data_IF_897415253218
#
_entry.id   IF_897415253218
#
_cell.length_a   1.000
_cell.length_b   1.000
_cell.length_c   1.000
_cell.angle_alpha   90.00
_cell.angle_beta   90.00
_cell.angle_gamma   90.00
#
_symmetry.space_group_name_H-M   'P 1'
#
loop_
_entity.id
_entity.type
_entity.pdbx_description
1 polymer ?
#
# COMPACT_ATOMS: atom_id res chain seq x y z
N UNK A 1 -14.39 -2.84 5.88
CA UNK A 1 -13.92 -3.24 7.20
C UNK A 1 -13.69 -1.50 7.81
N UNK A 2 -13.78 -1.65 9.22
CA UNK A 2 -13.14 -0.12 9.55
C UNK A 2 -11.65 0.23 9.08
N UNK A 3 -11.00 -0.81 9.49
CA UNK A 3 -9.28 -0.39 8.93
C UNK A 3 -8.82 -0.48 7.93
N UNK A 4 -9.58 -1.00 6.90
CA UNK A 4 -9.10 -1.03 5.36
C UNK A 4 -10.01 0.28 5.28
N UNK A 5 -11.22 0.85 5.56
CA UNK A 5 -11.39 1.86 5.08
C UNK A 5 -10.25 3.48 5.94
N UNK A 6 -9.80 3.20 7.01
CA UNK A 6 -8.59 3.98 7.45
C UNK A 6 -8.02 4.29 6.81
N UNK A 7 -6.88 2.75 5.96
CA UNK A 7 -5.62 2.61 5.23
C UNK A 7 -6.28 3.40 3.97
N UNK A 8 -7.59 3.08 3.24
CA UNK A 8 -7.82 4.14 2.30
C UNK A 8 -7.80 5.30 2.04
N UNK A 9 -8.50 5.70 2.88
CA UNK A 9 -8.43 7.37 3.82
C UNK A 9 -7.24 7.56 3.83
N UNK A 10 -6.49 7.16 4.23
CA UNK A 10 -4.90 7.41 4.96
C UNK A 10 -4.36 7.81 3.68
N UNK A 11 -4.54 6.67 2.94
CA UNK A 11 -3.35 6.83 1.52
C UNK A 11 -4.48 7.93 0.55
N UNK A 12 -4.80 7.86 0.59
CA UNK A 12 -5.70 9.43 -0.49
C UNK A 12 -5.34 10.38 -0.17
N UNK A 13 -5.70 10.84 1.47
CA UNK A 13 -5.28 12.15 1.91
C UNK A 13 -3.67 12.41 1.93
N UNK A 14 -3.09 11.25 2.44
CA UNK A 14 -1.14 11.62 2.03
C UNK A 14 -0.77 12.13 0.78
N UNK A 15 -1.30 11.36 -0.40
CA UNK A 15 -1.15 11.23 -1.73
C UNK A 15 -1.57 12.73 -1.91
N UNK A 16 -3.05 13.36 -2.10
CA UNK A 16 -3.25 14.38 -2.64
C UNK A 16 -2.51 15.79 -1.61
N UNK A 17 -2.65 15.38 -0.20
CA UNK A 17 -2.50 16.98 0.88
C UNK A 17 -1.14 16.68 1.33
N UNK A 18 -0.18 15.85 1.12
CA UNK A 18 0.95 15.52 1.88
C UNK A 18 1.00 14.64 3.25
N UNK A 19 1.85 14.06 3.95
CA UNK A 19 1.85 12.93 5.13
C UNK A 19 1.62 14.49 6.04
N UNK A 20 2.54 15.49 6.14
CA UNK A 20 2.31 16.61 7.20
C UNK A 20 1.50 17.64 7.24
N UNK A 21 0.74 17.51 6.09
CA UNK A 21 -0.87 18.68 6.04
C UNK A 21 -2.00 17.81 6.60
N UNK A 22 -1.92 16.47 6.74
CA UNK A 22 -2.58 15.93 6.81
C UNK A 22 -3.19 14.88 8.72
N UNK A 23 -4.03 15.11 9.19
CA UNK A 23 -4.05 15.26 10.42
C UNK A 23 -4.74 13.80 10.63
N UNK A 24 -4.56 13.09 12.00
CA UNK A 24 -5.77 11.57 12.50
C UNK A 24 -7.10 12.25 12.46
N UNK A 25 -7.75 13.38 12.63
CA UNK A 25 -9.12 13.64 12.61
C UNK A 25 -9.21 13.98 10.68
N UNK A 26 -8.41 14.56 10.00
CA UNK A 26 -8.90 14.00 8.78
C UNK A 26 -9.19 13.08 8.40
N UNK A 27 -7.97 11.88 8.54
CA UNK A 27 -8.39 10.23 8.02
C UNK A 27 -10.04 10.15 8.82
N UNK A 28 -9.86 9.99 10.10
CA UNK A 28 -10.92 9.54 10.60
C UNK A 28 -12.48 10.11 9.91
N UNK A 29 -12.36 11.46 9.50
CA UNK A 29 -13.28 12.58 9.12
C UNK A 29 -13.70 11.69 7.92
N UNK A 30 -12.76 11.60 6.58
CA UNK A 30 -13.13 11.23 5.52
C UNK A 30 -13.51 9.35 5.55
N UNK A 31 -13.06 9.17 6.56
CA UNK A 31 -13.55 7.13 6.40
C UNK A 31 -14.57 6.92 7.16
N UNK A 32 -15.03 8.06 7.15
CA UNK A 32 -16.50 7.66 8.37
C UNK A 32 -16.45 7.11 9.29
N UNK A 33 -15.70 7.24 10.36
CA UNK A 33 -15.61 6.83 11.39
C UNK A 33 -15.24 7.57 12.84
N UNK A 34 -15.38 6.83 14.18
CA UNK A 34 -14.78 7.75 14.94
C UNK A 34 -13.23 7.79 15.28
N UNK A 35 -12.96 8.48 16.06
CA UNK A 35 -11.40 9.03 16.32
C UNK A 35 -10.86 7.82 17.30
N UNK A 36 -11.76 7.62 18.04
CA UNK A 36 -11.08 5.93 18.75
C UNK A 36 -11.17 5.02 18.43
N UNK A 37 -11.41 4.84 17.16
CA UNK A 37 -11.67 3.54 15.95
C UNK A 37 -10.16 3.68 15.62
N UNK A 38 -9.76 4.76 15.55
CA UNK A 38 -8.49 4.94 14.97
C UNK A 38 -7.84 4.17 15.54
N UNK A 39 -7.33 4.74 17.06
CA UNK A 39 -6.43 4.32 17.81
C UNK A 39 -6.48 2.50 18.43
N UNK A 40 -7.87 2.10 18.17
CA UNK A 40 -7.92 0.57 18.06
C UNK A 40 -7.05 -0.09 16.83
N UNK A 41 -6.59 0.32 16.25
CA UNK A 41 -5.78 -0.16 15.04
C UNK A 41 -4.06 0.34 14.83
N UNK A 42 -4.30 1.40 15.36
CA UNK A 42 -3.25 2.16 14.63
C UNK A 42 -2.82 3.50 15.96
N UNK A 43 -1.30 3.67 16.21
CA UNK A 43 -0.91 4.13 17.28
C UNK A 43 -0.95 5.73 17.03
N UNK A 44 -0.10 6.19 16.08
CA UNK A 44 -0.52 7.40 15.38
C UNK A 44 -0.39 7.33 14.19
N UNK A 45 -0.20 8.63 13.25
CA UNK A 45 0.41 8.70 11.86
C UNK A 45 0.83 7.83 11.17
N UNK A 46 2.66 7.62 12.18
CA UNK A 46 3.78 7.17 11.82
C UNK A 46 3.18 5.33 11.52
N UNK A 47 2.10 5.33 12.12
CA UNK A 47 2.07 3.88 12.69
C UNK A 47 1.51 3.10 11.08
N UNK A 48 0.20 3.97 10.48
CA UNK A 48 -0.30 3.62 9.62
C UNK A 48 0.05 3.91 8.44
N UNK A 49 0.98 5.09 8.73
CA UNK A 49 1.85 5.28 7.31
C UNK A 49 2.73 3.96 7.09
N UNK A 50 3.17 3.00 7.56
CA UNK A 50 4.10 1.91 7.85
C UNK A 50 2.95 0.65 7.86
N UNK A 51 2.22 0.69 7.71
CA UNK A 51 1.08 -0.41 7.44
C UNK A 51 0.73 -0.03 5.91
N UNK A 52 0.16 1.03 5.65
CA UNK A 52 0.32 1.48 4.27
C UNK A 52 1.14 0.97 3.26
N UNK A 53 2.40 1.08 3.75
CA UNK A 53 3.83 0.96 2.70
C UNK A 53 3.71 -0.63 2.81
N UNK A 54 3.31 -1.26 3.82
CA UNK A 54 3.32 -2.81 3.76
C UNK A 54 2.51 -3.17 3.45
N UNK A 55 1.32 -3.04 3.12
CA UNK A 55 -0.20 -3.15 2.30
C UNK A 55 -0.04 -3.43 0.65
N UNK A 56 0.07 -1.99 -0.10
CA UNK A 56 0.56 -2.00 -1.12
C UNK A 56 1.62 -2.42 -1.49
N UNK A 57 2.81 -2.88 -0.88
CA UNK A 57 4.00 -4.03 -1.48
C UNK A 57 3.10 -5.13 -1.30
N UNK A 58 2.50 -5.46 -0.28
CA UNK A 58 1.70 -7.01 -0.59
C UNK A 58 0.89 -7.02 -1.52
N UNK A 59 0.10 -6.38 -1.88
CA UNK A 59 -0.72 -6.02 -3.13
C UNK A 59 0.28 -6.44 -4.34
N UNK A 60 1.57 -5.98 -5.01
CA UNK A 60 2.13 -6.00 -5.48
C UNK A 60 2.66 -7.53 -5.73
N UNK A 61 3.25 -8.02 -4.84
CA UNK A 61 3.38 -9.07 -4.39
C UNK A 61 3.01 -9.94 -4.89
N UNK A 62 1.62 -10.66 -4.29
CA UNK A 62 0.55 -11.20 -4.61
C UNK A 62 -0.06 -11.31 -5.85
N UNK A 63 -0.09 -9.93 -6.50
CA UNK A 63 -0.65 -10.05 -7.79
C UNK A 63 0.72 -10.63 -8.96
N UNK A 64 1.81 -10.59 -8.73
CA UNK A 64 3.41 -11.51 -9.01
C UNK A 64 2.83 -12.53 -9.10
N UNK A 65 2.80 -12.65 -7.77
CA UNK A 65 2.49 -14.55 -7.25
C UNK A 65 1.21 -15.14 -8.28
N UNK A 66 -0.01 -14.83 -8.45
CA UNK A 66 -1.08 -14.69 -8.89
C UNK A 66 -0.41 -15.15 -10.56
N UNK A 67 0.09 -13.84 -10.80
CA UNK A 67 0.43 -14.36 -12.47
C UNK A 67 1.46 -15.66 -12.59
N UNK A 68 2.38 -15.97 -12.04
CA UNK A 68 3.23 -17.46 -11.97
C UNK A 68 2.63 -18.52 -11.97
N UNK A 69 1.19 -18.23 -10.80
CA UNK A 69 0.23 -19.47 -10.66
C UNK A 69 -0.11 -19.81 -11.84
N UNK A 70 -0.85 -18.96 -12.42
CA UNK A 70 -1.32 -18.83 -13.95
C UNK A 70 -0.66 -19.53 -15.02
N UNK A 71 0.38 -19.42 -14.99
CA UNK A 71 1.42 -20.26 -16.04
C UNK A 71 2.07 -21.35 -15.65
N UNK A 72 1.31 -22.31 -15.99
CA UNK A 72 2.22 -23.59 -14.91
C UNK A 72 2.82 -24.47 -15.90
N UNK A 73 3.26 -24.31 -17.31
CA UNK A 73 4.51 -24.53 -17.89
C UNK A 73 5.89 -23.76 -18.21
N UNK A 74 5.93 -22.73 -17.06
CA UNK A 74 7.34 -22.42 -16.06
C UNK A 74 7.47 -23.28 -14.79
N UNK A 75 8.42 -24.28 -15.55
CA UNK A 75 9.26 -25.04 -14.13
C UNK A 75 10.65 -25.33 -14.03
N UNK A 76 11.15 -24.52 -14.61
CA UNK A 76 13.10 -24.01 -14.28
C UNK A 76 12.16 -22.92 -13.03
N UNK A 77 13.57 -23.05 -12.11
CA UNK A 77 13.33 -22.01 -10.95
C UNK A 77 13.98 -20.64 -11.48
N UNK A 78 15.06 -20.79 -12.55
CA UNK A 78 15.40 -19.42 -13.21
C UNK A 78 13.96 -18.73 -14.13
N UNK A 79 13.47 -19.37 -14.57
CA UNK A 79 12.46 -19.19 -15.64
C UNK A 79 11.46 -18.42 -14.58
N UNK A 80 11.22 -19.05 -13.36
CA UNK A 80 10.36 -18.85 -12.53
C UNK A 80 10.81 -17.55 -11.80
N UNK A 81 12.32 -16.88 -11.39
CA UNK A 81 12.35 -15.84 -10.72
C UNK A 81 12.26 -14.30 -11.74
N UNK A 82 12.69 -14.76 -13.39
CA UNK A 82 12.87 -14.23 -14.31
C UNK A 82 11.23 -13.65 -14.84
N UNK A 83 10.47 -14.78 -14.69
CA UNK A 83 8.63 -14.65 -14.60
C UNK A 83 8.32 -13.18 -13.47
N UNK A 84 8.47 -13.66 -12.41
CA UNK A 84 8.14 -12.99 -11.53
C UNK A 84 8.83 -11.53 -11.15
N UNK A 85 10.29 -11.28 -12.00
CA UNK A 85 10.93 -9.93 -11.98
C UNK A 85 10.30 -9.41 -13.16
N UNK A 86 10.10 -10.29 -14.45
CA UNK A 86 8.88 -9.10 -15.87
C UNK A 86 7.55 -8.22 -14.69
N UNK A 87 7.03 -9.37 -14.13
CA UNK A 87 6.09 -8.91 -13.86
C UNK A 87 5.53 -8.01 -12.53
N UNK A 88 6.97 -7.96 -11.97
CA UNK A 88 7.15 -6.82 -11.03
C UNK A 88 7.21 -5.10 -11.90
N UNK A 89 8.30 -5.73 -12.75
CA UNK A 89 8.58 -4.16 -13.57
C UNK A 89 7.04 -3.91 -14.79
N UNK A 90 6.29 -5.00 -14.72
CA UNK A 90 5.12 -4.76 -15.38
C UNK A 90 4.02 -3.82 -14.43
N UNK A 91 4.24 -3.90 -13.10
CA UNK A 91 3.85 -2.90 -11.74
C UNK A 91 4.64 -1.86 -11.65
N UNK A 92 5.45 -1.65 -12.57
CA UNK A 92 6.55 -0.61 -12.02
C UNK A 92 5.64 0.78 -11.63
N UNK A 93 4.53 1.02 -12.53
CA UNK A 93 3.92 2.33 -12.58
C UNK A 93 3.06 2.25 -11.03
N UNK A 94 2.66 1.56 -10.48
CA UNK A 94 2.34 1.38 -8.64
C UNK A 94 3.20 1.50 -7.88
N UNK A 95 4.23 0.77 -8.42
CA UNK A 95 5.48 1.10 -7.65
C UNK A 95 5.94 2.33 -7.16
N UNK A 96 5.88 3.05 -8.89
CA UNK A 96 6.44 4.60 -8.57
C UNK A 96 5.44 5.23 -7.95
N UNK A 97 4.36 5.00 -7.76
CA UNK A 97 3.27 5.35 -6.94
C UNK A 97 3.44 5.56 -5.73
N UNK A 98 3.59 4.46 -5.49
CA UNK A 98 4.25 3.93 -4.09
C UNK A 98 5.57 4.70 -3.25
N UNK A 99 6.22 4.72 -4.52
CA UNK A 99 7.44 5.68 -4.25
C UNK A 99 7.47 6.83 -4.21
N UNK A 100 6.95 7.77 -4.68
CA UNK A 100 6.18 8.97 -4.53
C UNK A 100 5.44 9.32 -3.45
N UNK A 101 4.64 8.26 -3.40
CA UNK A 101 4.32 8.48 -1.37
C UNK A 101 5.15 8.14 -0.60
N UNK A 102 6.22 7.24 -0.53
CA UNK A 102 7.20 7.13 0.24
C UNK A 102 8.05 8.15 0.48
N UNK A 103 8.26 8.87 -0.30
CA UNK A 103 8.71 10.41 -0.66
C UNK A 103 8.60 11.55 -0.37
N UNK A 104 6.88 11.86 -0.14
CA UNK A 104 6.34 12.53 0.44
C UNK A 104 6.10 12.27 1.72
N UNK A 105 6.04 11.44 2.48
CA UNK A 105 5.51 11.47 3.87
C UNK A 105 7.28 11.17 4.45
N UNK A 106 8.05 11.13 3.63
CA UNK A 106 9.35 10.72 4.33
C UNK A 106 10.39 12.84 4.44
N UNK A 107 9.22 13.36 3.87
CA UNK A 107 9.81 14.75 4.10
C UNK A 107 8.78 15.35 5.13
#
# INVERSE_FOLDING_TARGET
>A
MKRESLLDSAFSLFINNGFSKTSISDIVNNAGVAKGTFYLYFKDKYDIRNHLIAHKASQVFQAAYSDLLRHPDIHDFEEQVLFITDNILDQFATLEDMTKFKDEIAA
#
